data_IF_071895072357
#
_entry.id   IF_071895072357
#
_cell.length_a   1.000
_cell.length_b   1.000
_cell.length_c   1.000
_cell.angle_alpha   90.00
_cell.angle_beta   90.00
_cell.angle_gamma   90.00
#
_symmetry.space_group_name_H-M   'P 1'
#
loop_
_entity.id
_entity.type
_entity.pdbx_description
1 polymer ?
#
# COMPACT_ATOMS: atom_id res chain seq x y z
N UNK A 1 15.28 6.95 4.19
CA UNK A 1 14.77 7.62 3.37
C UNK A 1 14.05 6.26 1.94
N UNK A 2 12.80 6.78 1.33
CA UNK A 2 12.07 6.09 0.37
C UNK A 2 13.01 6.07 -1.03
N UNK A 3 12.61 4.52 -1.19
CA UNK A 3 13.78 5.09 -2.53
C UNK A 3 12.99 5.56 -3.72
N UNK A 4 13.77 6.08 -4.36
CA UNK A 4 13.05 6.80 -5.34
C UNK A 4 12.54 5.97 -7.13
N UNK A 5 13.10 4.82 -6.96
CA UNK A 5 12.42 3.74 -7.60
C UNK A 5 11.51 3.54 -7.30
N UNK A 6 10.80 3.32 -6.19
CA UNK A 6 9.45 2.63 -5.50
C UNK A 6 8.42 3.90 -5.59
N UNK A 7 9.47 5.16 -5.38
CA UNK A 7 8.48 6.32 -5.35
C UNK A 7 8.23 6.66 -7.01
N UNK A 8 8.77 6.06 -8.11
CA UNK A 8 8.32 6.22 -9.38
C UNK A 8 7.23 4.98 -9.81
N UNK A 9 7.09 3.99 -9.81
CA UNK A 9 6.72 2.75 -9.27
C UNK A 9 5.67 3.00 -8.70
N UNK A 10 5.29 4.09 -7.96
CA UNK A 10 3.94 4.30 -6.76
C UNK A 10 3.05 5.11 -8.01
N UNK A 11 3.90 6.36 -8.12
CA UNK A 11 3.64 7.46 -9.27
C UNK A 11 2.71 6.58 -10.33
N UNK A 12 3.42 5.37 -11.06
CA UNK A 12 3.05 4.70 -11.99
C UNK A 12 1.75 4.40 -11.92
N UNK A 13 1.59 3.41 -11.04
CA UNK A 13 0.24 2.76 -10.07
C UNK A 13 -0.44 3.22 -10.32
N UNK A 14 -0.23 5.27 -9.58
CA UNK A 14 -1.26 5.61 -9.25
C UNK A 14 -2.11 6.44 -10.88
N UNK A 15 -1.31 6.75 -11.43
CA UNK A 15 -1.97 6.93 -13.27
C UNK A 15 -2.54 5.97 -14.04
N UNK A 16 -1.99 4.48 -13.37
CA UNK A 16 -2.67 3.53 -13.96
C UNK A 16 -3.75 3.15 -13.12
N UNK A 17 -4.25 3.31 -11.82
CA UNK A 17 -5.27 3.07 -11.44
C UNK A 17 -6.33 4.18 -11.51
N UNK A 18 -6.53 5.19 -12.11
CA UNK A 18 -6.96 6.51 -12.54
C UNK A 18 -7.69 6.41 -13.62
N UNK A 19 -6.79 5.47 -14.51
CA UNK A 19 -7.48 5.40 -15.96
C UNK A 19 -7.99 3.91 -16.07
N UNK A 20 -7.75 3.25 -15.31
CA UNK A 20 -8.52 1.59 -15.58
C UNK A 20 -9.64 0.92 -14.58
N UNK A 21 -9.31 1.51 -13.39
CA UNK A 21 -10.04 1.63 -12.23
C UNK A 21 -11.14 2.65 -11.71
N UNK A 22 -12.19 1.99 -11.19
CA UNK A 22 -13.14 2.84 -10.65
C UNK A 22 -13.62 3.48 -9.13
N UNK A 23 -12.58 2.53 -8.29
CA UNK A 23 -12.45 2.16 -6.61
C UNK A 23 -11.96 3.78 -6.16
N UNK A 24 -11.95 3.83 -5.36
CA UNK A 24 -11.30 5.19 -4.11
C UNK A 24 -10.12 4.57 -4.02
N UNK A 25 -8.46 5.40 -3.60
CA UNK A 25 -8.03 5.12 -3.20
C UNK A 25 -7.03 6.12 -2.72
N UNK A 26 -6.27 6.20 -2.00
CA UNK A 26 -5.35 6.91 -1.42
C UNK A 26 -3.75 6.19 -0.80
N UNK A 27 -2.82 7.46 -0.90
CA UNK A 27 -1.59 7.38 -0.47
C UNK A 27 -1.64 7.60 1.29
N UNK A 28 -0.76 6.84 2.20
CA UNK A 28 -0.96 6.83 3.65
C UNK A 28 0.61 7.65 3.82
N UNK A 29 0.63 8.70 4.43
CA UNK A 29 2.30 9.29 4.98
C UNK A 29 2.04 8.46 5.92
N UNK A 30 3.47 7.75 6.15
CA UNK A 30 4.19 6.83 6.73
C UNK A 30 5.41 7.11 7.49
N UNK A 31 5.99 8.60 7.59
CA UNK A 31 7.01 8.92 8.07
C UNK A 31 8.59 8.50 7.28
N UNK A 32 8.20 8.03 6.28
CA UNK A 32 9.24 7.88 5.53
C UNK A 32 10.00 9.05 5.01
N UNK A 33 11.02 9.50 4.53
CA UNK A 33 12.15 10.49 3.93
C UNK A 33 11.38 11.67 3.76
N UNK A 34 11.02 12.42 5.53
CA UNK A 34 10.91 13.75 5.19
C UNK A 34 11.46 14.60 6.25
N UNK A 35 11.70 15.78 6.13
CA UNK A 35 12.29 16.85 6.92
C UNK A 35 11.69 16.34 8.47
N UNK A 36 12.67 16.52 9.49
CA UNK A 36 12.69 16.01 11.09
C UNK A 36 11.39 16.47 11.77
N UNK A 37 11.21 17.84 11.52
CA UNK A 37 10.26 18.72 12.09
C UNK A 37 9.03 17.86 11.14
N UNK A 38 8.74 17.72 9.69
CA UNK A 38 7.66 17.71 9.72
C UNK A 38 7.21 16.36 9.91
N UNK A 39 8.44 15.10 9.64
CA UNK A 39 8.44 13.69 10.86
C UNK A 39 7.45 13.70 11.49
N UNK A 40 8.40 14.49 12.86
CA UNK A 40 7.55 14.48 14.62
C UNK A 40 6.38 14.99 14.53
N UNK A 41 6.08 16.16 13.64
CA UNK A 41 4.28 16.18 13.63
C UNK A 41 3.56 15.33 13.16
N UNK A 42 3.74 14.65 11.95
CA UNK A 42 2.84 13.52 11.54
C UNK A 42 3.06 12.61 12.67
N UNK A 43 4.04 12.44 13.14
CA UNK A 43 3.58 11.40 14.23
C UNK A 43 2.70 11.79 14.85
N UNK A 44 3.14 12.92 15.71
CA UNK A 44 2.15 13.31 16.59
C UNK A 44 0.53 13.19 16.60
N UNK A 45 0.54 13.37 15.21
CA UNK A 45 -0.84 13.10 14.43
C UNK A 45 -1.33 12.06 14.17
N UNK A 46 -0.50 10.96 14.45
CA UNK A 46 -0.78 9.54 14.54
C UNK A 46 -0.28 8.93 13.18
N UNK A 47 0.09 9.36 12.32
CA UNK A 47 1.49 8.76 11.56
C UNK A 47 2.13 7.98 11.94
N UNK A 48 1.91 6.66 11.44
CA UNK A 48 3.34 5.31 12.19
C UNK A 48 3.74 4.43 11.03
N UNK A 49 4.87 4.47 11.71
CA UNK A 49 6.24 3.53 10.20
C UNK A 49 5.35 2.08 10.19
N UNK A 50 5.65 1.92 9.32
CA UNK A 50 5.15 0.52 8.66
C UNK A 50 3.64 0.13 8.42
N UNK A 51 2.89 1.07 8.17
CA UNK A 51 1.75 0.99 7.52
C UNK A 51 2.16 1.06 6.22
N UNK A 52 1.31 0.41 5.35
CA UNK A 52 1.24 0.21 3.86
C UNK A 52 1.36 1.44 3.40
N UNK A 53 1.58 1.66 2.10
CA UNK A 53 1.89 2.98 0.88
C UNK A 53 0.34 3.44 0.63
N UNK A 54 -0.45 2.29 0.51
CA UNK A 54 -1.75 2.73 0.00
C UNK A 54 -3.01 2.23 0.54
N UNK A 55 -4.17 2.90 0.70
CA UNK A 55 -5.50 2.07 0.76
C UNK A 55 -6.19 2.08 -0.16
N UNK A 56 -6.66 0.65 -1.12
CA UNK A 56 -7.57 0.65 -1.90
C UNK A 56 -8.59 0.40 -1.81
N UNK A 57 -9.99 0.90 -1.74
CA UNK A 57 -11.21 1.00 -1.36
C UNK A 57 -12.11 0.21 -1.98
N UNK A 58 -11.92 -1.46 -2.29
CA UNK A 58 -12.67 -1.78 -3.20
C UNK A 58 -12.61 -3.50 -1.50
N UNK A 59 -13.62 -3.80 -1.98
CA UNK A 59 -13.92 -4.65 -0.86
C UNK A 59 -14.20 -6.26 -1.92
N UNK A 60 -14.44 -7.58 -1.30
CA UNK A 60 -14.41 -8.81 -1.95
C UNK A 60 -15.50 -9.41 -0.87
N UNK A 61 -16.12 -10.72 -0.90
CA UNK A 61 -16.57 -11.50 -0.34
C UNK A 61 -15.64 -11.74 1.15
N UNK A 62 -14.39 -12.25 1.19
CA UNK A 62 -13.60 -12.23 2.26
C UNK A 62 -13.30 -11.00 3.04
N UNK A 63 -12.96 -9.66 2.21
CA UNK A 63 -11.70 -8.71 2.64
C UNK A 63 -12.49 -7.63 2.69
N UNK A 64 -12.06 -6.66 3.29
CA UNK A 64 -13.20 -5.07 4.10
C UNK A 64 -12.25 -3.79 2.84
N UNK A 65 -11.25 -4.37 2.57
CA UNK A 65 -10.28 -3.52 1.64
C UNK A 65 -9.13 -4.10 1.40
N UNK A 66 -8.12 -3.14 0.68
CA UNK A 66 -6.38 -3.81 0.56
C UNK A 66 -5.86 -2.70 0.67
N UNK A 67 -4.51 -2.87 1.66
CA UNK A 67 -3.58 -2.08 1.69
C UNK A 67 -2.78 -3.07 0.75
N UNK A 68 -1.84 -1.85 0.40
CA UNK A 68 -1.01 -1.94 -1.09
C UNK A 68 0.36 -1.23 -0.35
N UNK A 69 1.53 -2.02 -0.05
CA UNK A 69 3.00 -1.66 -0.75
C UNK A 69 3.16 -1.92 -1.31
N UNK A 70 4.39 -1.03 -2.11
CA UNK A 70 5.14 -0.59 -2.56
C UNK A 70 6.45 -1.00 -2.86
N UNK A 71 6.62 -2.03 -3.37
CA UNK A 71 8.25 -2.50 -3.18
C UNK A 71 9.06 -2.61 -4.69
N UNK A 72 10.32 -2.06 -4.92
CA UNK A 72 11.10 -2.51 -6.29
C UNK A 72 11.66 -4.49 -5.67
N UNK A 73 12.20 -4.97 -6.81
CA UNK A 73 12.06 -6.07 -7.29
C UNK A 73 12.76 -7.08 -6.41
N UNK A 74 13.86 -6.11 -5.95
CA UNK A 74 14.76 -6.62 -4.90
C UNK A 74 14.24 -6.26 -2.99
N UNK A 75 13.05 -5.32 -3.21
CA UNK A 75 12.85 -4.95 -1.73
C UNK A 75 12.36 -5.54 -0.68
N UNK A 76 12.64 -5.82 0.32
CA UNK A 76 11.74 -6.85 1.31
C UNK A 76 11.10 -5.91 2.21
N UNK A 77 10.49 -6.83 2.57
CA UNK A 77 9.31 -6.26 3.98
C UNK A 77 9.77 -5.56 5.20
N UNK A 78 10.40 -4.70 5.59
CA UNK A 78 10.76 -4.60 7.34
C UNK A 78 10.00 -5.38 8.03
N UNK A 79 10.70 -5.58 9.50
CA UNK A 79 9.79 -5.82 10.44
C UNK A 79 8.66 -5.26 10.90
N UNK A 80 8.22 -3.69 10.98
CA UNK A 80 7.42 -3.07 11.33
C UNK A 80 6.31 -3.37 9.95
N UNK A 81 6.58 -3.32 8.99
CA UNK A 81 5.39 -3.52 7.88
C UNK A 81 5.45 -4.68 8.21
N UNK A 82 5.87 -6.33 8.28
CA UNK A 82 5.26 -7.70 8.84
C UNK A 82 4.22 -7.46 9.97
N UNK A 83 4.23 -6.52 10.79
CA UNK A 83 3.55 -6.18 12.03
C UNK A 83 1.86 -5.48 11.22
N UNK A 84 2.54 -4.61 10.89
CA UNK A 84 0.99 -4.08 10.03
C UNK A 84 0.35 -4.74 9.28
N UNK A 85 1.14 -5.74 8.76
CA UNK A 85 0.36 -6.70 7.90
C UNK A 85 -0.57 -7.59 8.77
N UNK A 86 -0.29 -7.71 9.60
CA UNK A 86 -0.46 -9.26 10.76
C UNK A 86 -1.94 -8.39 11.36
N UNK A 87 -1.75 -6.83 11.68
CA UNK A 87 -3.29 -6.27 12.45
C UNK A 87 -3.76 -6.02 11.16
N UNK A 88 -3.37 -5.90 9.84
CA UNK A 88 -4.36 -5.35 8.73
C UNK A 88 -5.57 -6.95 8.15
N UNK A 89 -4.63 -8.08 8.80
CA UNK A 89 -5.36 -9.03 8.18
C UNK A 89 -6.37 -9.85 9.21
N UNK A 90 -6.09 -9.36 10.19
CA UNK A 90 -6.85 -10.06 11.75
C UNK A 90 -7.84 -8.89 11.51
N UNK A 91 -7.98 -7.92 11.60
CA UNK A 91 -9.27 -6.99 10.73
C UNK A 91 -9.76 -6.85 9.56
N UNK A 92 -9.39 -7.97 8.72
CA UNK A 92 -10.55 -7.92 7.47
C UNK A 92 -9.71 -7.44 6.73
N UNK A 93 -8.91 -7.02 6.60
CA UNK A 93 -8.18 -5.92 5.54
C UNK A 93 -7.01 -7.30 4.99
N UNK A 94 -7.11 -7.07 3.73
CA UNK A 94 -6.14 -8.05 2.77
C UNK A 94 -4.51 -7.02 2.54
N UNK A 95 -3.38 -7.78 2.82
CA UNK A 95 -2.12 -6.75 2.42
C UNK A 95 -1.60 -7.34 1.41
N UNK A 96 -1.05 -6.28 0.47
CA UNK A 96 -0.43 -6.97 -0.59
C UNK A 96 0.99 -5.71 -1.25
N UNK A 97 1.68 -6.89 -1.63
CA UNK A 97 3.10 -6.16 -2.30
C UNK A 97 2.89 -6.37 -3.50
N UNK A 98 3.12 -5.16 -3.89
CA UNK A 98 2.87 -4.97 -5.48
C UNK A 98 4.56 -4.59 -5.93
N UNK A 99 4.70 -5.18 -7.19
CA UNK A 99 6.34 -4.58 -7.82
C UNK A 99 6.67 -4.27 -9.15
N UNK A 100 5.29 -4.24 -9.34
CA UNK A 100 4.75 -3.51 -11.02
C UNK A 100 3.61 -3.33 -11.41
N UNK A 101 2.67 -2.73 -12.43
CA UNK A 101 1.71 -2.64 -12.59
C UNK A 101 1.08 -4.51 -12.76
N UNK A 102 1.75 -4.80 -13.57
CA UNK A 102 1.67 -6.55 -13.93
C UNK A 102 0.79 -7.15 -12.71
N UNK A 103 1.62 -6.98 -11.49
CA UNK A 103 1.20 -7.30 -10.18
C UNK A 103 -0.46 -6.94 -10.05
N UNK A 104 -0.42 -5.34 -10.18
CA UNK A 104 -1.70 -4.24 -9.60
C UNK A 104 -2.43 -5.07 -10.30
N UNK A 105 -2.32 -5.39 -11.91
CA UNK A 105 -3.66 -5.54 -12.67
C UNK A 105 -4.49 -7.48 -11.74
N UNK A 106 -3.16 -7.90 -11.84
CA UNK A 106 -3.12 -9.61 -11.31
C UNK A 106 -4.01 -9.83 -9.96
N UNK A 107 -3.75 -8.70 -8.91
CA UNK A 107 -3.95 -8.49 -7.98
C UNK A 107 -5.23 -7.94 -7.89
N UNK A 108 -5.96 -7.28 -8.29
CA UNK A 108 -7.59 -6.40 -8.78
C UNK A 108 -8.45 -7.64 -9.28
N UNK A 109 -7.62 -8.36 -10.65
CA UNK A 109 -8.64 -9.02 -11.27
C UNK A 109 -9.16 -10.28 -9.81
N UNK A 110 -7.86 -10.96 -9.24
CA UNK A 110 -8.10 -11.74 -8.86
C UNK A 110 -8.88 -11.57 -7.59
N UNK A 111 -8.67 -10.30 -6.87
CA UNK A 111 -9.64 -10.05 -6.09
C UNK A 111 -10.76 -9.85 -6.23
N UNK A 112 -11.35 -9.36 -7.35
CA UNK A 112 -12.86 -9.07 -8.09
C UNK A 112 -13.35 -10.33 -8.50
N UNK A 113 -12.56 -11.41 -8.64
CA UNK A 113 -13.37 -12.86 -8.44
C UNK A 113 -13.03 -13.44 -7.41
N UNK A 114 -12.97 -13.32 -6.12
CA UNK A 114 -12.92 -13.58 -5.15
C UNK A 114 -11.52 -15.10 -4.79
N UNK A 115 -10.72 -15.05 -5.35
CA UNK A 115 -9.80 -15.85 -5.11
C UNK A 115 -8.95 -15.48 -4.33
N UNK A 116 -8.60 -14.51 -3.97
CA UNK A 116 -8.28 -14.33 -2.66
C UNK A 116 -8.58 -13.71 -1.88
#
# INVERSE_FOLDING_TARGET
>A
MRNEHEHKLQVAICKWLDWTQDFYYYAIPNGGARHRLVAIKLKMEGAKAGVADMFWMVSNKRWKGLFVEVKIEKGTQQPNQKAFESIAINHGYYYAIVRSIYDCESLIRRFRLDEI
#
